data_IF_856059924306
#
_entry.id   IF_856059924306
#
_cell.length_a   1.000
_cell.length_b   1.000
_cell.length_c   1.000
_cell.angle_alpha   90.00
_cell.angle_beta   90.00
_cell.angle_gamma   90.00
#
_symmetry.space_group_name_H-M   'P 1'
#
loop_
_entity.id
_entity.type
_entity.pdbx_description
1 polymer ?
#
# COMPACT_ATOMS: atom_id res chain seq x y z
N UNK A 1 -1.17 14.08 -18.63
CA UNK A 1 -1.81 14.96 -18.61
C UNK A 1 -3.21 14.36 -17.66
N UNK A 2 -3.66 15.31 -16.64
CA UNK A 2 -4.82 14.52 -15.31
C UNK A 2 -6.20 15.38 -15.99
N UNK A 3 -7.41 14.15 -15.29
CA UNK A 3 -8.60 14.69 -15.90
C UNK A 3 -9.46 13.82 -14.91
N UNK A 4 -10.33 14.85 -13.82
CA UNK A 4 -11.24 14.11 -13.43
C UNK A 4 -12.67 14.70 -13.81
N UNK A 5 -13.62 13.77 -13.88
CA UNK A 5 -14.54 13.30 -14.36
C UNK A 5 -15.73 13.29 -13.19
N UNK A 6 -16.78 14.02 -12.62
CA UNK A 6 -17.54 14.34 -11.76
C UNK A 6 -18.82 14.06 -12.62
N UNK A 7 -19.67 13.47 -12.47
CA UNK A 7 -20.47 12.54 -12.66
C UNK A 7 -22.12 13.59 -12.29
N UNK A 8 -22.96 13.87 -13.20
CA UNK A 8 -24.41 14.59 -12.45
C UNK A 8 -25.25 13.94 -12.64
N UNK A 9 -26.17 13.30 -11.74
CA UNK A 9 -27.63 12.64 -11.25
C UNK A 9 -28.77 12.82 -12.89
N UNK A 10 -28.37 13.80 -13.58
CA UNK A 10 -29.27 13.94 -14.95
C UNK A 10 -28.35 13.58 -15.99
N UNK A 11 -27.09 13.66 -16.24
CA UNK A 11 -26.54 13.33 -17.62
C UNK A 11 -26.62 12.44 -18.27
N UNK A 12 -26.45 12.50 -19.76
CA UNK A 12 -26.39 11.21 -20.65
C UNK A 12 -24.69 10.72 -20.76
N UNK A 13 -24.53 9.86 -19.72
CA UNK A 13 -23.63 8.69 -19.21
C UNK A 13 -22.64 8.73 -20.40
N UNK A 14 -23.08 8.64 -21.59
CA UNK A 14 -21.92 8.37 -22.41
C UNK A 14 -21.91 9.44 -23.41
N UNK A 15 -22.46 10.87 -23.08
CA UNK A 15 -22.26 11.93 -23.04
C UNK A 15 -20.98 12.73 -22.28
N UNK A 16 -21.60 12.25 -21.36
CA UNK A 16 -20.28 12.54 -19.87
C UNK A 16 -18.68 12.18 -20.55
N UNK A 17 -18.77 10.80 -20.81
CA UNK A 17 -17.43 10.32 -21.12
C UNK A 17 -17.22 10.58 -22.69
N UNK A 18 -17.83 11.20 -23.22
CA UNK A 18 -17.43 11.32 -25.02
C UNK A 18 -16.85 12.57 -24.50
N UNK A 19 -17.19 13.69 -23.66
CA UNK A 19 -16.15 14.67 -23.14
C UNK A 19 -14.96 14.92 -22.95
N UNK A 20 -14.55 13.67 -22.26
CA UNK A 20 -12.57 13.85 -22.02
C UNK A 20 -12.15 13.84 -22.82
N UNK A 21 -11.25 14.96 -22.88
CA UNK A 21 -10.06 15.27 -23.63
C UNK A 21 -9.26 13.82 -23.83
N UNK A 22 -9.18 14.60 -25.31
CA UNK A 22 -7.54 13.33 -26.24
C UNK A 22 -5.99 13.77 -25.30
N UNK A 23 -5.42 12.70 -24.95
CA UNK A 23 -3.71 12.83 -24.57
C UNK A 23 -4.05 12.60 -22.99
N UNK A 24 -5.26 12.40 -22.13
CA UNK A 24 -5.50 12.27 -21.10
C UNK A 24 -4.71 11.09 -20.55
N UNK A 25 -3.83 10.78 -19.55
CA UNK A 25 -3.19 10.13 -19.16
C UNK A 25 -3.43 9.00 -17.78
N UNK A 26 -3.92 10.43 -17.14
CA UNK A 26 -5.01 9.91 -16.06
C UNK A 26 -6.15 10.29 -15.72
N UNK A 27 -7.15 9.73 -15.70
CA UNK A 27 -8.31 9.46 -15.44
C UNK A 27 -8.94 9.50 -14.36
N UNK A 28 -9.49 10.43 -13.28
CA UNK A 28 -9.98 10.12 -11.95
C UNK A 28 -11.73 10.14 -12.33
N UNK A 29 -11.98 8.70 -11.88
CA UNK A 29 -14.01 8.96 -11.71
C UNK A 29 -14.10 8.37 -10.15
N UNK A 30 -13.41 8.97 -9.55
CA UNK A 30 -13.79 9.38 -7.70
C UNK A 30 -14.65 9.50 -7.85
N UNK A 31 -15.22 9.34 -6.24
CA UNK A 31 -16.36 10.39 -5.80
C UNK A 31 -17.82 10.49 -6.92
N UNK A 32 -18.22 9.42 -7.67
CA UNK A 32 -19.58 9.31 -8.58
C UNK A 32 -20.45 8.19 -8.58
N UNK A 33 -20.16 8.05 -7.00
CA UNK A 33 -21.60 7.06 -6.62
C UNK A 33 -21.56 5.46 -7.90
N UNK A 34 -20.85 5.31 -8.46
CA UNK A 34 -20.65 4.48 -9.35
C UNK A 34 -21.04 2.84 -9.14
N UNK A 35 -20.98 2.43 -7.72
CA UNK A 35 -22.11 1.40 -7.20
C UNK A 35 -23.59 1.43 -7.40
N UNK A 36 -24.10 2.51 -7.60
CA UNK A 36 -25.07 2.94 -7.65
C UNK A 36 -26.17 2.69 -8.98
N UNK A 37 -24.90 2.98 -10.12
CA UNK A 37 -25.27 2.93 -11.67
C UNK A 37 -25.68 1.94 -12.35
N UNK A 38 -26.44 1.74 -13.27
CA UNK A 38 -26.33 0.80 -13.76
C UNK A 38 -25.48 -0.08 -14.33
N UNK A 39 -24.99 -1.09 -14.10
CA UNK A 39 -23.55 -1.89 -15.20
C UNK A 39 -23.67 -1.90 -16.13
N UNK A 40 -24.75 -1.84 -16.83
CA UNK A 40 -24.98 -1.62 -18.60
C UNK A 40 -24.58 -0.41 -18.90
N UNK A 41 -25.08 0.80 -18.44
CA UNK A 41 -24.84 2.38 -18.77
C UNK A 41 -23.04 2.28 -18.53
N UNK A 42 -22.38 1.68 -16.91
CA UNK A 42 -20.96 2.10 -17.22
C UNK A 42 -19.97 1.38 -18.00
N UNK A 43 -20.66 0.22 -19.02
CA UNK A 43 -19.79 -0.80 -19.71
C UNK A 43 -20.16 0.27 -20.83
N UNK A 44 -21.09 0.74 -21.35
CA UNK A 44 -21.59 1.04 -22.41
C UNK A 44 -20.64 2.89 -22.58
N UNK A 45 -20.88 3.40 -21.36
CA UNK A 45 -19.80 4.38 -21.18
C UNK A 45 -18.33 4.61 -21.10
N UNK A 46 -17.66 3.67 -20.30
CA UNK A 46 -16.03 2.73 -20.43
C UNK A 46 -15.69 2.88 -21.17
N UNK A 47 -16.30 2.44 -23.01
CA UNK A 47 -16.14 2.57 -24.56
C UNK A 47 -15.54 3.48 -25.01
N UNK A 48 -15.82 4.97 -23.69
CA UNK A 48 -15.67 6.51 -24.43
C UNK A 48 -14.38 6.65 -23.68
N UNK A 49 -13.93 5.82 -22.73
CA UNK A 49 -12.73 6.44 -22.10
C UNK A 49 -11.34 6.11 -23.05
N UNK A 50 -10.17 7.26 -23.09
CA UNK A 50 -9.46 7.32 -24.40
C UNK A 50 -8.60 6.33 -24.50
N UNK A 51 -7.96 6.05 -25.56
CA UNK A 51 -7.30 4.99 -24.93
C UNK A 51 -5.41 5.58 -24.75
N UNK A 52 -5.19 6.46 -24.40
CA UNK A 52 -4.67 7.24 -24.06
C UNK A 52 -4.14 7.46 -22.34
N UNK A 53 -5.40 6.57 -21.55
CA UNK A 53 -5.76 6.79 -20.51
C UNK A 53 -4.48 5.24 -19.93
N UNK A 54 -4.31 5.57 -18.96
CA UNK A 54 -3.01 4.36 -18.48
C UNK A 54 -3.40 4.31 -17.07
N UNK A 55 -4.17 5.17 -16.45
CA UNK A 55 -4.08 5.50 -14.95
C UNK A 55 -5.31 6.15 -14.79
N UNK A 56 -6.44 5.08 -13.90
CA UNK A 56 -7.60 5.22 -13.97
C UNK A 56 -7.93 4.53 -12.17
N UNK A 57 -8.69 6.23 -11.54
CA UNK A 57 -9.56 6.34 -10.27
C UNK A 57 -10.76 5.48 -9.96
N UNK A 58 -10.97 4.56 -9.61
CA UNK A 58 -12.30 4.61 -9.30
C UNK A 58 -12.39 4.68 -7.32
N UNK A 59 -11.88 4.97 -6.97
CA UNK A 59 -11.87 5.24 -5.53
C UNK A 59 -13.06 5.75 -4.87
N UNK A 60 -13.63 5.43 -4.06
CA UNK A 60 -15.05 6.19 -2.67
C UNK A 60 -16.18 5.98 -3.95
N UNK A 61 -16.17 5.31 -4.10
CA UNK A 61 -17.20 4.61 -5.50
C UNK A 61 -18.58 3.86 -4.88
N UNK A 62 -18.44 3.55 -3.51
CA UNK A 62 -19.62 2.35 -3.56
C UNK A 62 -19.29 0.98 -4.32
N UNK A 63 -18.82 0.57 -4.79
CA UNK A 63 -18.56 -0.85 -5.59
C UNK A 63 -19.01 -1.65 -4.88
N UNK A 64 -18.90 -1.80 -3.44
CA UNK A 64 -19.61 -2.99 -2.56
C UNK A 64 -21.23 -2.88 -2.90
N UNK A 65 -21.78 -2.23 -4.08
CA UNK A 65 -22.90 -1.86 -4.18
C UNK A 65 -23.46 -2.72 -5.47
N UNK A 66 -22.39 -3.23 -5.62
CA UNK A 66 -22.40 -3.69 -6.99
C UNK A 66 -22.66 -5.15 -6.45
N UNK A 67 -23.28 -5.94 -7.27
CA UNK A 67 -23.34 -7.41 -7.14
C UNK A 67 -21.89 -7.88 -7.45
N UNK A 68 -21.17 -9.10 -7.20
CA UNK A 68 -20.27 -9.76 -6.98
C UNK A 68 -20.02 -9.79 -8.98
N UNK A 69 -20.99 -10.18 -9.51
CA UNK A 69 -20.76 -10.51 -10.89
C UNK A 69 -21.07 -8.75 -11.56
N UNK A 70 -21.61 -8.20 -11.47
CA UNK A 70 -21.29 -7.15 -11.89
C UNK A 70 -20.24 -6.38 -11.59
N UNK A 71 -19.88 -6.07 -10.30
CA UNK A 71 -18.33 -5.58 -9.82
C UNK A 71 -16.96 -6.07 -11.28
N UNK A 72 -17.41 -7.83 -11.67
CA UNK A 72 -16.47 -8.59 -12.18
C UNK A 72 -16.54 -7.99 -13.78
N UNK A 73 -17.89 -7.50 -14.04
CA UNK A 73 -17.69 -7.81 -15.59
C UNK A 73 -17.27 -5.56 -15.54
N UNK A 74 -17.87 -4.74 -14.72
CA UNK A 74 -17.35 -3.46 -14.87
C UNK A 74 -16.05 -3.64 -14.86
N UNK A 75 -14.65 -4.44 -14.11
CA UNK A 75 -13.90 -4.42 -13.84
C UNK A 75 -12.97 -5.08 -15.23
N UNK A 76 -14.14 -5.94 -15.79
CA UNK A 76 -13.74 -6.13 -17.08
C UNK A 76 -13.77 -5.28 -18.71
N UNK A 77 -14.29 -4.41 -18.28
CA UNK A 77 -15.22 -3.43 -19.51
C UNK A 77 -13.59 -1.98 -18.94
N UNK A 78 -12.61 -2.05 -17.84
CA UNK A 78 -11.60 -1.17 -18.22
C UNK A 78 -11.08 -1.45 -19.46
N UNK A 79 -10.40 -0.51 -19.62
CA UNK A 79 -9.44 -1.05 -21.20
C UNK A 79 -8.11 -1.34 -21.25
N UNK A 80 -7.24 -2.01 -21.84
CA UNK A 80 -6.33 -3.03 -21.64
C UNK A 80 -5.42 -1.74 -21.67
N UNK A 81 -5.52 -0.57 -21.96
CA UNK A 81 -4.00 0.35 -21.79
C UNK A 81 -4.07 1.07 -20.93
N UNK A 82 -4.88 0.72 -19.15
CA UNK A 82 -4.89 1.04 -18.10
C UNK A 82 -3.83 0.25 -17.27
N UNK A 83 -2.88 0.57 -16.36
CA UNK A 83 -1.48 -0.01 -16.26
C UNK A 83 -1.56 0.13 -14.62
N UNK A 84 -2.16 1.54 -13.96
CA UNK A 84 -2.69 1.78 -12.74
C UNK A 84 -3.87 1.46 -12.25
N UNK A 85 -4.41 0.76 -11.75
CA UNK A 85 -5.98 1.17 -11.17
C UNK A 85 -6.08 1.29 -9.63
N UNK A 86 -6.77 2.32 -8.82
CA UNK A 86 -7.38 2.57 -7.95
C UNK A 86 -8.47 1.97 -7.39
N UNK A 87 -9.00 1.27 -6.78
CA UNK A 87 -10.04 0.60 -6.12
C UNK A 87 -10.25 1.20 -4.76
N UNK A 88 -9.31 2.18 -4.00
CA UNK A 88 -9.64 2.05 -2.83
C UNK A 88 -10.91 3.20 -2.59
N UNK A 89 -11.38 2.64 -0.66
CA UNK A 89 -12.53 2.62 -0.43
C UNK A 89 -13.47 2.76 -1.09
N UNK A 90 -13.79 1.65 -1.04
CA UNK A 90 -14.79 1.27 -1.98
C UNK A 90 -15.81 -0.12 -0.79
N UNK A 91 -15.59 0.10 0.56
CA UNK A 91 -16.22 -0.94 1.10
C UNK A 91 -16.24 -2.30 0.86
N UNK A 92 -15.09 -2.85 0.34
CA UNK A 92 -15.02 -4.19 -0.46
C UNK A 92 -15.18 -5.31 0.49
N UNK A 93 -14.59 -5.22 1.75
CA UNK A 93 -15.08 -6.36 3.04
C UNK A 93 -16.45 -6.41 3.07
N UNK A 94 -17.60 -5.87 1.98
CA UNK A 94 -18.88 -6.12 2.10
C UNK A 94 -19.13 -7.31 1.42
N UNK A 95 -17.83 -7.56 0.32
CA UNK A 95 -18.03 -8.75 -0.70
C UNK A 95 -17.81 -9.79 -0.06
N UNK A 96 -18.19 -11.22 -0.19
CA UNK A 96 -17.40 -12.57 -0.07
C UNK A 96 -16.40 -12.68 -1.02
N UNK A 97 -15.59 -13.48 -0.11
CA UNK A 97 -14.33 -13.56 -1.12
C UNK A 97 -14.06 -14.62 -2.18
N UNK A 98 -15.43 -14.90 -2.76
CA UNK A 98 -15.54 -15.83 -3.88
C UNK A 98 -15.95 -14.55 -4.92
N UNK A 99 -16.92 -13.54 -4.27
CA UNK A 99 -17.38 -12.18 -5.31
C UNK A 99 -15.64 -11.50 -5.59
N UNK A 100 -15.22 -11.43 -4.36
CA UNK A 100 -13.78 -10.29 -4.36
C UNK A 100 -13.03 -11.31 -5.74
N UNK A 101 -13.43 -13.01 -5.37
CA UNK A 101 -11.90 -13.39 -6.20
C UNK A 101 -12.27 -13.25 -7.86
N UNK A 102 -13.92 -13.45 -8.18
CA UNK A 102 -14.82 -13.29 -9.02
C UNK A 102 -13.82 -11.83 -10.21
N UNK A 103 -14.59 -10.97 -9.03
CA UNK A 103 -13.84 -9.56 -8.99
C UNK A 103 -12.11 -9.46 -9.79
N UNK A 104 -11.66 -9.45 -9.15
CA UNK A 104 -10.15 -9.29 -8.97
C UNK A 104 -9.13 -10.23 -9.84
N UNK A 105 -10.31 -11.19 -10.66
CA UNK A 105 -9.54 -12.29 -11.27
C UNK A 105 -10.02 -11.34 -13.05
N UNK A 106 -11.03 -10.29 -13.00
CA UNK A 106 -11.47 -9.94 -14.15
C UNK A 106 -10.96 -8.25 -14.38
N UNK A 107 -9.67 -7.55 -13.55
CA UNK A 107 -8.91 -7.00 -13.45
C UNK A 107 -8.01 -7.02 -15.16
N UNK A 108 -8.13 -6.08 -15.99
CA UNK A 108 -7.14 -6.30 -16.73
C UNK A 108 -5.61 -6.77 -16.55
N UNK A 109 -5.10 -7.79 -17.42
CA UNK A 109 -4.05 -8.09 -17.83
C UNK A 109 -2.89 -7.12 -18.23
N UNK A 110 -3.09 -5.93 -18.41
CA UNK A 110 -2.11 -4.91 -18.32
C UNK A 110 -1.87 -4.24 -17.31
N UNK A 111 -2.53 -4.04 -15.86
CA UNK A 111 -2.90 -3.93 -14.69
C UNK A 111 -1.28 -4.29 -13.86
N UNK A 112 -0.37 -3.59 -13.64
CA UNK A 112 0.90 -3.65 -12.95
C UNK A 112 0.86 -2.88 -11.67
N UNK A 113 0.03 -2.02 -11.61
CA UNK A 113 -0.30 -1.42 -10.10
C UNK A 113 -1.56 -1.37 -9.23
N UNK A 114 -2.02 -2.43 -8.75
CA UNK A 114 -3.23 -2.33 -8.18
C UNK A 114 -3.74 -1.49 -6.58
N UNK A 115 -4.08 -0.61 -6.26
CA UNK A 115 -4.22 -0.29 -4.69
C UNK A 115 -5.75 -0.53 -4.43
N UNK A 116 -5.69 -1.29 -3.05
CA UNK A 116 -7.12 -1.53 -2.25
C UNK A 116 -7.27 -0.78 -1.13
N UNK A 117 -6.65 0.31 -0.61
CA UNK A 117 -6.03 1.23 0.30
C UNK A 117 -7.86 1.33 1.04
N UNK A 118 -7.84 1.26 1.96
CA UNK A 118 -9.00 1.76 2.77
C UNK A 118 -10.33 1.01 2.71
N UNK A 119 -10.05 -0.22 1.95
CA UNK A 119 -11.31 -0.95 2.00
C UNK A 119 -11.55 -2.16 3.06
N UNK A 120 -11.13 -1.77 4.49
CA UNK A 120 -11.39 -2.48 5.11
C UNK A 120 -11.16 -3.89 5.17
N UNK A 121 -10.39 -4.79 4.49
CA UNK A 121 -9.88 -5.97 3.96
C UNK A 121 -10.47 -6.85 5.30
N UNK A 122 -9.30 -6.16 6.59
CA UNK A 122 -9.11 -6.92 7.66
C UNK A 122 -10.86 -7.26 8.49
N UNK A 123 -11.69 -6.86 7.71
CA UNK A 123 -12.85 -7.34 8.36
C UNK A 123 -13.72 -8.98 7.63
N UNK A 124 -12.56 -9.23 6.22
CA UNK A 124 -13.42 -10.44 5.95
C UNK A 124 -12.28 -11.44 6.78
N UNK A 125 -12.79 -13.02 6.70
CA UNK A 125 -11.98 -14.07 7.01
C UNK A 125 -10.81 -14.13 6.11
N UNK A 126 -9.44 -14.45 6.55
CA UNK A 126 -8.45 -14.57 6.10
C UNK A 126 -8.27 -15.81 4.97
N UNK A 127 -9.28 -16.93 5.04
CA UNK A 127 -9.35 -18.09 3.77
C UNK A 127 -10.61 -17.19 2.80
N UNK A 128 -10.98 -16.27 3.43
CA UNK A 128 -11.85 -15.27 1.95
C UNK A 128 -10.79 -14.67 1.36
N UNK A 129 -9.90 -13.35 2.33
CA UNK A 129 -9.19 -13.06 1.63
C UNK A 129 -7.99 -13.96 0.45
N UNK A 130 -7.47 -14.93 1.11
CA UNK A 130 -6.79 -16.08 0.42
C UNK A 130 -7.38 -16.59 -0.79
N UNK A 131 -8.50 -16.61 -1.12
CA UNK A 131 -9.08 -17.05 -2.27
C UNK A 131 -9.04 -15.69 -3.23
N UNK A 132 -9.31 -14.85 -2.45
CA UNK A 132 -9.27 -13.23 -3.29
C UNK A 132 -7.99 -12.83 -3.67
N UNK A 133 -7.45 -12.84 -3.33
CA UNK A 133 -6.09 -12.39 -3.26
C UNK A 133 -5.19 -13.18 -4.38
N UNK A 134 -5.84 -14.94 -4.24
CA UNK A 134 -5.07 -15.79 -5.47
C UNK A 134 -5.57 -15.55 -6.73
N UNK A 135 -6.34 -14.81 -6.74
CA UNK A 135 -7.20 -14.36 -8.27
C UNK A 135 -6.75 -13.04 -8.76
N UNK A 136 -5.58 -11.87 -7.88
CA UNK A 136 -5.24 -11.00 -8.74
C UNK A 136 -4.59 -11.41 -9.83
N UNK A 137 -4.25 -10.33 -10.94
CA UNK A 137 -3.63 -11.34 -12.16
C UNK A 137 -1.67 -11.12 -11.96
N UNK A 138 -1.36 -12.00 -12.36
CA UNK A 138 -0.25 -12.01 -12.21
C UNK A 138 0.69 -10.75 -13.20
N UNK A 139 0.32 -10.16 -13.62
CA UNK A 139 0.67 -8.92 -13.64
C UNK A 139 0.86 -7.58 -13.02
N UNK A 140 -0.13 -7.56 -11.92
CA UNK A 140 -0.06 -6.84 -10.36
C UNK A 140 1.47 -7.09 -9.88
N UNK A 141 2.35 -6.20 -10.01
CA UNK A 141 3.67 -6.04 -9.12
C UNK A 141 3.98 -5.46 -7.60
N UNK A 142 2.89 -4.42 -7.91
CA UNK A 142 2.49 -3.28 -6.77
C UNK A 142 1.03 -3.39 -6.51
N UNK A 143 1.08 -3.67 -5.36
CA UNK A 143 -0.06 -3.69 -4.44
C UNK A 143 -0.05 -2.80 -3.24
N UNK A 144 -0.90 -1.84 -3.26
CA UNK A 144 -1.39 -1.07 -2.25
C UNK A 144 -2.63 -2.30 -1.02
N UNK A 145 -2.27 -2.41 0.68
CA UNK A 145 -3.21 -2.68 0.94
C UNK A 145 -3.46 -1.74 2.47
N UNK A 146 -2.92 -0.67 2.40
CA UNK A 146 -2.77 0.31 3.31
C UNK A 146 -4.06 0.36 3.92
N UNK A 147 -4.04 1.01 4.86
CA UNK A 147 -5.46 0.80 5.76
C UNK A 147 -6.70 0.03 5.57
N UNK A 148 -6.34 -1.01 5.50
CA UNK A 148 -7.22 -2.14 5.91
C UNK A 148 -7.48 -2.82 6.82
N UNK A 149 -6.81 -2.45 8.27
CA UNK A 149 -7.51 -3.16 9.71
C UNK A 149 -6.97 -4.20 9.97
N UNK A 150 -5.62 -4.78 9.24
CA UNK A 150 -5.26 -6.17 10.08
C UNK A 150 -5.02 -6.37 11.22
N UNK A 151 -4.95 -5.35 12.30
CA UNK A 151 -4.30 -5.63 13.22
C UNK A 151 -5.55 -6.15 14.35
N UNK A 152 -6.70 -6.45 14.48
CA UNK A 152 -7.63 -7.04 14.58
C UNK A 152 -7.83 -8.19 13.94
N UNK A 153 -7.60 -8.87 13.39
CA UNK A 153 -7.40 -10.25 13.30
C UNK A 153 -7.17 -11.17 13.91
N UNK A 154 -7.96 -12.14 13.86
CA UNK A 154 -7.21 -14.01 14.80
C UNK A 154 -5.87 -14.02 13.97
N UNK A 155 -4.95 -14.50 15.02
CA UNK A 155 -3.25 -14.64 14.72
C UNK A 155 -3.94 -16.10 13.33
N UNK A 156 -4.66 -16.54 13.33
CA UNK A 156 -4.51 -17.61 11.69
C UNK A 156 -4.87 -16.97 10.70
N UNK A 157 -6.04 -15.84 10.83
CA UNK A 157 -6.46 -14.87 9.92
C UNK A 157 -5.45 -14.39 9.64
N UNK A 158 -4.46 -13.24 10.23
CA UNK A 158 -3.67 -12.88 9.68
C UNK A 158 -2.46 -13.28 9.31
N UNK A 159 -2.52 -14.46 9.55
CA UNK A 159 -0.84 -15.42 8.76
C UNK A 159 -1.04 -15.98 7.31
N UNK A 160 -2.83 -16.26 7.25
CA UNK A 160 -3.17 -16.58 6.23
C UNK A 160 -3.51 -15.67 5.19
N UNK A 161 -3.60 -14.58 5.22
CA UNK A 161 -3.63 -13.12 4.68
C UNK A 161 -2.15 -12.90 4.36
N UNK A 162 -1.09 -12.64 5.04
CA UNK A 162 0.22 -12.74 4.71
C UNK A 162 0.74 -13.45 3.80
N UNK A 163 0.52 -15.14 4.03
CA UNK A 163 1.12 -15.89 3.19
C UNK A 163 0.34 -15.75 1.55
N UNK A 164 -0.96 -15.43 2.09
CA UNK A 164 -1.74 -15.35 0.32
C UNK A 164 -1.57 -14.23 -0.45
N UNK A 165 -0.83 -13.30 0.11
CA UNK A 165 -0.27 -12.15 -1.31
C UNK A 165 0.70 -12.90 -1.71
N UNK A 166 0.33 -12.51 -3.41
CA UNK A 166 0.39 -13.20 -4.28
C UNK A 166 1.70 -13.29 -4.39
N UNK A 167 3.00 -14.39 -4.80
CA UNK A 167 4.22 -14.19 -5.26
C UNK A 167 4.85 -13.22 -6.46
N UNK A 168 4.02 -12.42 -7.07
CA UNK A 168 4.46 -12.06 -7.93
C UNK A 168 4.32 -10.37 -7.68
N UNK A 169 3.63 -10.28 -6.54
CA UNK A 169 3.73 -8.97 -6.14
C UNK A 169 5.26 -8.56 -5.01
N UNK A 170 5.81 -7.80 -5.74
CA UNK A 170 7.69 -6.87 -5.81
C UNK A 170 7.39 -5.95 -4.91
N UNK A 171 6.06 -5.15 -4.85
CA UNK A 171 5.88 -3.81 -4.32
C UNK A 171 4.47 -3.61 -3.47
N UNK A 172 4.72 -3.96 -2.16
CA UNK A 172 3.37 -3.86 -0.98
C UNK A 172 3.31 -2.60 -0.53
N UNK A 173 2.50 -2.16 -0.30
CA UNK A 173 2.44 -0.99 1.02
C UNK A 173 1.58 -1.38 1.96
N UNK A 174 1.64 -1.56 3.42
CA UNK A 174 1.30 -2.33 4.51
C UNK A 174 0.76 -1.08 5.48
N UNK A 175 1.34 0.35 5.16
CA UNK A 175 0.93 1.10 5.70
C UNK A 175 -0.40 1.38 6.67
N UNK A 176 -0.71 2.05 8.00
CA UNK A 176 -2.09 1.99 8.59
C UNK A 176 -3.12 1.00 8.78
N UNK A 177 -2.29 -0.21 8.95
CA UNK A 177 -2.82 -1.42 9.24
C UNK A 177 -2.82 -1.43 10.85
N UNK A 178 -1.69 -0.30 11.25
CA UNK A 178 -2.11 -0.47 13.07
C UNK A 178 -1.00 -1.49 13.57
N UNK A 179 -0.01 -1.81 12.71
CA UNK A 179 0.80 -3.21 13.34
C UNK A 179 1.30 -3.07 14.42
N UNK A 180 1.62 -1.86 14.97
CA UNK A 180 2.17 -1.61 16.20
C UNK A 180 1.50 -2.22 17.58
N UNK A 181 -0.05 -2.40 17.14
CA UNK A 181 -0.96 -3.37 18.08
C UNK A 181 -1.32 -4.35 18.02
N UNK A 182 -0.30 -5.17 16.87
CA UNK A 182 -0.20 -6.53 17.27
C UNK A 182 0.57 -7.46 17.90
N UNK A 183 0.09 -7.81 18.59
CA UNK A 183 0.91 -8.60 20.02
C UNK A 183 1.96 -9.60 19.08
N UNK A 184 3.16 -9.81 20.02
CA UNK A 184 4.53 -10.20 19.17
C UNK A 184 4.31 -11.34 18.91
N UNK A 185 3.68 -12.41 20.13
CA UNK A 185 3.37 -13.72 19.35
C UNK A 185 2.49 -13.82 18.32
N UNK A 186 1.73 -13.32 17.65
CA UNK A 186 0.84 -13.37 16.42
C UNK A 186 2.34 -12.80 15.04
N UNK A 187 3.10 -11.66 15.43
CA UNK A 187 4.26 -10.95 14.54
C UNK A 187 5.02 -12.30 14.39
N UNK A 188 5.28 -12.99 15.52
CA UNK A 188 6.22 -14.32 15.01
C UNK A 188 5.58 -15.45 14.12
N UNK A 189 4.54 -15.48 13.79
CA UNK A 189 3.61 -16.06 12.60
C UNK A 189 3.87 -16.34 11.61
N UNK A 190 4.12 -14.49 11.35
CA UNK A 190 4.26 -14.14 9.92
C UNK A 190 5.56 -14.60 9.03
N UNK A 191 6.46 -15.11 10.25
CA UNK A 191 7.70 -15.24 9.44
C UNK A 191 8.21 -15.94 8.32
N UNK A 192 8.95 -15.19 7.30
CA UNK A 192 9.16 -15.55 5.35
C UNK A 192 7.66 -15.83 5.14
N UNK A 193 6.39 -15.38 5.28
CA UNK A 193 5.27 -15.20 4.57
C UNK A 193 5.29 -14.00 3.61
N UNK A 194 6.03 -13.34 3.74
CA UNK A 194 6.56 -12.00 1.92
C UNK A 194 7.50 -12.45 2.24
N UNK A 195 8.55 -13.29 1.98
CA UNK A 195 10.01 -14.09 1.41
C UNK A 195 9.89 -13.08 -0.25
N UNK A 196 8.81 -12.69 -1.01
CA UNK A 196 8.95 -12.25 -2.04
C UNK A 196 9.01 -10.75 -2.33
N UNK A 197 8.31 -9.73 -1.52
CA UNK A 197 8.24 -8.56 -1.45
C UNK A 197 9.85 -8.33 -1.50
N UNK A 198 10.27 -7.45 -2.30
CA UNK A 198 11.50 -6.21 -2.80
C UNK A 198 11.37 -4.93 -1.57
N UNK A 199 10.30 -4.24 -2.27
CA UNK A 199 9.66 -2.99 -1.54
C UNK A 199 8.48 -2.92 -0.57
N UNK A 200 8.68 -2.46 0.69
CA UNK A 200 7.81 -2.67 1.48
C UNK A 200 7.74 -1.53 2.17
N UNK A 201 6.22 -0.86 2.03
CA UNK A 201 5.47 0.62 2.90
C UNK A 201 5.27 0.34 3.92
N UNK A 202 5.65 0.79 5.05
CA UNK A 202 5.14 1.29 6.60
C UNK A 202 4.75 2.46 7.00
N UNK A 203 3.46 2.76 7.82
CA UNK A 203 3.83 4.13 8.15
C UNK A 203 5.02 4.00 9.57
N UNK A 204 5.17 5.39 10.09
CA UNK A 204 6.47 5.39 10.33
C UNK A 204 5.73 5.75 11.89
N UNK A 205 4.79 5.94 12.48
CA UNK A 205 4.02 6.27 13.60
C UNK A 205 3.73 4.73 14.09
N UNK A 206 3.20 3.75 12.84
CA UNK A 206 3.17 2.18 13.86
C UNK A 206 4.78 1.99 14.07
N UNK A 207 5.88 1.99 13.51
CA UNK A 207 6.84 1.77 13.58
C UNK A 207 8.15 2.37 14.56
N UNK A 208 7.61 2.79 14.67
CA UNK A 208 8.22 4.06 16.00
C UNK A 208 7.69 3.33 17.23
N UNK A 209 6.56 2.72 17.57
CA UNK A 209 5.59 2.40 18.53
C UNK A 209 5.87 1.12 18.95
N UNK A 210 6.43 0.77 18.15
CA UNK A 210 6.79 -1.30 18.22
C UNK A 210 7.60 -1.39 19.14
N UNK A 211 7.94 -2.42 20.04
CA UNK A 211 9.15 -2.85 20.50
C UNK A 211 10.45 -3.34 19.30
N UNK A 212 11.64 -3.15 20.06
CA UNK A 212 12.57 -3.73 19.20
C UNK A 212 12.49 -5.72 18.88
N UNK A 213 12.12 -5.86 19.49
CA UNK A 213 11.77 -7.27 19.13
C UNK A 213 9.99 -7.36 18.21
N UNK A 214 9.11 -6.63 18.60
CA UNK A 214 8.13 -6.12 17.51
C UNK A 214 8.77 -6.33 16.12
N UNK A 215 9.66 -5.02 16.20
CA UNK A 215 10.06 -4.72 14.57
C UNK A 215 10.85 -5.91 14.15
N UNK A 216 11.80 -6.20 14.80
CA UNK A 216 12.47 -7.60 14.47
C UNK A 216 11.39 -8.62 14.01
N UNK A 217 10.61 -9.30 14.88
CA UNK A 217 9.34 -10.04 14.25
C UNK A 217 9.12 -9.60 13.05
N UNK A 218 8.55 -8.53 12.62
CA UNK A 218 7.94 -8.20 11.59
C UNK A 218 8.53 -8.29 10.37
N UNK A 219 9.83 -7.38 10.44
CA UNK A 219 10.77 -7.25 10.03
C UNK A 219 11.36 -9.04 9.23
N UNK A 220 10.63 -10.21 10.33
CA UNK A 220 11.24 -11.27 9.43
C UNK A 220 10.06 -11.99 8.70
N UNK A 221 9.38 -11.29 8.19
CA UNK A 221 7.73 -11.61 7.49
C UNK A 221 8.34 -11.19 5.67
N UNK A 222 9.51 -10.46 5.74
CA UNK A 222 9.55 -9.77 4.81
C UNK A 222 11.33 -9.83 4.48
N UNK A 223 11.83 -10.79 4.55
CA UNK A 223 13.35 -11.23 4.67
C UNK A 223 14.29 -10.81 3.88
N UNK A 224 13.75 -10.84 2.34
CA UNK A 224 14.45 -10.48 1.35
C UNK A 224 13.71 -8.61 0.79
N UNK A 225 13.25 -8.07 1.71
CA UNK A 225 12.96 -6.65 1.47
C UNK A 225 14.02 -5.85 0.85
N UNK A 226 14.65 -5.39 -0.26
CA UNK A 226 15.79 -4.39 -0.41
C UNK A 226 15.35 -3.43 0.28
N UNK A 227 14.14 -2.78 -0.09
CA UNK A 227 13.72 -1.22 0.22
C UNK A 227 12.65 -1.59 1.28
N UNK A 228 12.93 -0.81 2.54
CA UNK A 228 11.76 -0.46 3.36
C UNK A 228 11.08 1.17 3.40
N UNK A 229 9.89 1.64 3.50
CA UNK A 229 9.80 2.93 2.94
C UNK A 229 9.24 3.22 4.57
N UNK A 230 9.22 4.44 5.13
CA UNK A 230 8.46 4.68 5.96
C UNK A 230 7.63 6.14 5.36
N UNK A 231 6.48 5.48 5.54
CA UNK A 231 5.94 6.83 5.48
C UNK A 231 4.67 7.82 6.22
N UNK A 232 4.59 8.89 6.20
CA UNK A 232 4.12 9.92 7.45
C UNK A 232 2.97 9.95 7.50
N UNK A 233 1.97 10.40 8.42
CA UNK A 233 0.37 10.36 8.01
C UNK A 233 -0.74 10.63 7.38
N UNK A 234 0.66 11.48 6.11
CA UNK A 234 -0.56 11.52 5.21
C UNK A 234 -0.08 10.64 3.58
N UNK A 235 0.89 9.86 3.95
CA UNK A 235 1.14 8.69 3.14
C UNK A 235 2.53 9.18 2.34
N UNK A 236 2.94 10.24 2.83
CA UNK A 236 4.63 10.49 2.14
C UNK A 236 5.58 10.00 2.76
N UNK A 237 6.22 9.68 1.36
CA UNK A 237 7.78 9.10 2.28
C UNK A 237 8.40 9.84 2.96
N UNK A 238 8.84 9.30 3.91
CA UNK A 238 9.93 10.48 4.93
C UNK A 238 11.08 9.87 4.06
N UNK A 239 11.59 11.38 3.92
CA UNK A 239 13.31 11.38 3.92
C UNK A 239 14.70 10.71 4.99
N UNK A 240 15.61 9.80 4.54
CA UNK A 240 16.17 9.17 5.27
C UNK A 240 16.37 10.35 6.34
N UNK A 241 16.85 9.68 7.59
CA UNK A 241 17.25 10.52 8.40
C UNK A 241 17.87 9.08 9.34
N UNK A 242 19.05 9.86 10.46
CA UNK A 242 18.81 8.39 11.51
C UNK A 242 18.11 8.12 11.91
N UNK A 243 17.38 8.25 12.74
CA UNK A 243 16.16 7.75 13.72
C UNK A 243 15.15 6.62 12.65
N UNK A 244 15.40 7.31 10.99
CA UNK A 244 14.60 6.59 9.83
C UNK A 244 15.62 5.15 10.10
N UNK A 245 16.83 5.62 9.84
CA UNK A 245 17.53 4.44 9.44
C UNK A 245 17.76 3.56 10.42
N UNK A 246 17.87 4.09 11.53
CA UNK A 246 17.38 2.85 13.11
C UNK A 246 16.37 1.89 12.78
N UNK A 247 14.92 2.73 12.89
CA UNK A 247 14.06 1.87 12.36
C UNK A 247 13.93 0.97 11.59
N UNK A 248 14.34 1.42 10.07
CA UNK A 248 14.40 0.23 9.22
C UNK A 248 15.81 -0.34 9.46
N UNK A 249 16.79 -0.64 10.09
CA UNK A 249 18.17 -1.34 10.60
C UNK A 249 17.15 -2.50 11.27
N UNK A 250 16.48 -2.31 12.38
CA UNK A 250 16.09 -3.06 13.38
C UNK A 250 14.70 -4.11 12.61
N UNK A 251 14.31 -2.85 11.75
CA UNK A 251 13.11 -3.97 10.78
C UNK A 251 13.88 -5.34 9.80
N UNK A 252 14.98 -4.71 9.34
CA UNK A 252 15.68 -5.42 8.30
C UNK A 252 16.47 -6.61 8.85
N UNK A 253 16.59 -6.66 10.94
CA UNK A 253 17.71 -7.19 10.99
C UNK A 253 19.17 -7.25 10.52
N UNK A 254 19.69 -6.34 10.00
CA UNK A 254 20.89 -5.64 9.28
C UNK A 254 21.44 -4.82 10.93
N UNK A 255 20.94 -5.09 11.91
CA UNK A 255 21.62 -4.21 13.13
C UNK A 255 22.71 -4.76 14.03
N UNK A 256 23.60 -4.48 13.21
CA UNK A 256 25.49 -4.40 13.24
C UNK A 256 26.52 -4.28 12.91
N UNK A 257 26.20 -3.31 11.76
CA UNK A 257 26.95 -2.12 11.43
C UNK A 257 27.07 -0.60 12.44
N UNK A 258 27.55 -0.70 13.18
CA UNK A 258 27.21 1.10 13.51
C UNK A 258 27.59 1.87 12.52
N UNK A 259 26.58 2.70 12.00
CA UNK A 259 26.40 3.31 11.05
C UNK A 259 27.42 4.90 10.77
N UNK A 260 28.29 4.76 9.78
CA UNK A 260 28.72 5.72 9.17
C UNK A 260 29.00 6.80 10.37
N UNK A 261 27.50 7.40 10.76
CA UNK A 261 27.81 8.43 11.28
C UNK A 261 27.96 7.55 13.22
N UNK A 262 27.43 6.78 13.60
CA UNK A 262 27.53 6.29 15.34
C UNK A 262 29.25 5.71 15.39
N UNK A 263 30.08 5.54 14.02
CA UNK A 263 30.80 4.94 13.63
C UNK A 263 32.06 7.08 14.04
N UNK A 264 31.53 7.87 13.45
CA UNK A 264 32.12 9.33 13.63
C UNK A 264 31.24 9.90 14.57
N UNK A 265 30.68 9.21 15.52
CA UNK A 265 30.34 10.12 16.59
C UNK A 265 31.09 9.00 17.75
N UNK A 266 31.42 8.27 17.62
CA UNK A 266 32.04 7.12 18.82
C UNK A 266 34.01 8.11 17.94
N UNK A 267 34.06 8.50 17.13
CA UNK A 267 35.81 8.51 16.31
C UNK A 267 35.83 9.76 17.41
N UNK A 268 34.75 10.98 17.06
CA UNK A 268 34.80 12.43 17.26
C UNK A 268 35.07 12.55 19.21
N UNK A 269 34.31 11.44 19.86
CA UNK A 269 34.35 11.54 21.26
C UNK A 269 35.98 11.13 21.59
N UNK A 270 36.66 9.89 21.04
CA UNK A 270 37.62 9.11 21.46
C UNK A 270 38.77 10.00 20.89
N UNK A 271 39.08 10.79 20.04
CA UNK A 271 39.19 12.25 19.37
C UNK A 271 39.53 13.31 20.47
N UNK A 272 38.37 13.53 21.06
CA UNK A 272 38.15 15.11 22.01
C UNK A 272 37.89 15.93 20.58
N UNK A 273 36.96 15.69 20.03
CA UNK A 273 37.00 16.89 18.47
C UNK A 273 36.51 18.10 19.18
N UNK A 274 36.74 19.27 18.47
CA UNK A 274 36.11 20.57 19.23
C UNK A 274 35.12 20.26 18.11
N UNK A 275 34.05 19.95 18.77
CA UNK A 275 32.61 19.40 17.25
C UNK A 275 32.34 20.53 16.83
N UNK A 276 32.48 22.01 17.79
CA UNK A 276 31.95 23.48 17.96
C UNK A 276 33.03 24.41 16.93
N UNK A 277 33.99 24.08 16.63
CA UNK A 277 35.00 24.60 15.71
C UNK A 277 35.98 24.52 14.09
N UNK A 278 34.76 23.36 13.33
CA UNK A 278 35.12 22.30 12.50
C UNK A 278 33.35 23.05 11.52
N UNK A 279 33.88 22.58 10.29
CA UNK A 279 32.65 22.85 9.50
C UNK A 279 32.13 21.43 9.78
N UNK A 280 31.14 20.78 10.77
CA UNK A 280 30.79 19.42 10.88
C UNK A 280 29.35 20.00 10.56
N UNK A 281 28.54 19.28 10.00
CA UNK A 281 26.89 19.01 9.97
C UNK A 281 26.19 19.66 10.96
N UNK A 282 24.96 20.16 10.95
CA UNK A 282 24.51 20.37 12.59
C UNK A 282 23.82 19.39 12.82
N UNK A 283 23.43 18.30 12.43
CA UNK A 283 22.82 17.05 12.82
C UNK A 283 23.90 16.45 13.47
N UNK A 284 24.67 16.48 13.39
CA UNK A 284 26.21 15.37 13.83
C UNK A 284 26.44 16.20 15.17
N UNK A 285 26.40 17.33 15.25
CA UNK A 285 26.50 18.40 16.37
C UNK A 285 25.61 18.05 17.15
N UNK A 286 24.29 18.30 16.83
CA UNK A 286 22.74 17.55 17.71
C UNK A 286 23.10 16.50 18.31
N UNK A 287 23.38 15.14 17.38
CA UNK A 287 23.94 14.15 18.06
C UNK A 287 25.21 13.96 19.15
N UNK A 288 26.06 14.41 18.92
CA UNK A 288 27.27 14.53 19.80
C UNK A 288 26.40 15.21 21.12
N UNK A 289 26.24 16.54 20.91
CA UNK A 289 25.34 16.94 22.08
C UNK A 289 24.19 16.28 22.93
N UNK A 290 23.33 15.62 22.15
CA UNK A 290 22.35 14.86 22.79
C UNK A 290 22.84 13.72 23.61
N UNK A 291 24.03 13.09 23.45
CA UNK A 291 24.81 11.88 23.84
C UNK A 291 25.52 12.22 24.79
N UNK A 292 26.18 13.44 24.94
CA UNK A 292 26.73 14.13 26.29
C UNK A 292 25.89 14.20 26.98
N UNK A 293 24.78 14.31 27.21
CA UNK A 293 23.71 14.74 28.16
C UNK A 293 23.23 13.67 29.45
N UNK A 294 23.57 11.93 28.50
CA UNK A 294 23.00 11.36 28.86
C UNK A 294 24.29 10.60 29.64
#
# INVERSE_FOLDING_TARGET
MFYELILSKSSNLIQEFSYIPHGVTSLDLSLNELGSISNAELIQAFKYIPESVTSLDLSNNHLCDKSGAELAQLLAAISANVTSLNLSSNYLDRKSGAELAKAFAAIPSSVTSLDLHCNSLGNNRGVELAKAFASIPASVTSLDLSMNYFDLESSADLSQIFTSIPPHVVSLNLSFNSLHEVPFEKLVLLKDSLKHVQTVYLSFYSVKEMSKEQRSSLGSAFPNAQKIILVDDYDNEIQPSITISNLIGELSGKADAPSLLNQCILFAQRNQIDYMKRNIPGELQESIRAFNSR
#
